data_IF_785030071155
#
_entry.id   IF_785030071155
#
_cell.length_a   1.000
_cell.length_b   1.000
_cell.length_c   1.000
_cell.angle_alpha   90.00
_cell.angle_beta   90.00
_cell.angle_gamma   90.00
#
_symmetry.space_group_name_H-M   'P 1'
#
loop_
_entity.id
_entity.type
_entity.pdbx_description
1 polymer ?
#
# COMPACT_ATOMS: atom_id res chain seq x y z
N UNK A 1 30.05 -50.06 -43.19
CA UNK A 1 29.51 -49.51 -41.76
C UNK A 1 29.19 -47.95 -42.38
N UNK A 2 27.37 -48.06 -42.08
CA UNK A 2 26.55 -46.94 -41.92
C UNK A 2 26.76 -46.49 -40.99
N UNK A 3 26.95 -45.11 -41.31
CA UNK A 3 27.14 -44.10 -40.16
C UNK A 3 25.54 -43.44 -39.93
N UNK A 4 24.93 -43.55 -38.87
CA UNK A 4 23.67 -42.67 -38.65
C UNK A 4 23.93 -41.48 -37.95
N UNK A 5 23.22 -40.01 -38.39
CA UNK A 5 23.38 -39.13 -37.83
C UNK A 5 22.32 -38.86 -37.08
N UNK A 6 22.13 -38.66 -36.06
CA UNK A 6 21.12 -38.20 -34.91
C UNK A 6 21.28 -37.23 -34.85
N UNK A 7 20.36 -36.16 -35.28
CA UNK A 7 19.67 -34.56 -35.34
C UNK A 7 19.02 -34.46 -33.98
N UNK A 8 19.67 -34.21 -32.90
CA UNK A 8 18.85 -33.52 -31.81
C UNK A 8 18.52 -31.96 -31.83
N UNK A 9 17.00 -32.47 -31.61
CA UNK A 9 16.17 -30.86 -31.96
C UNK A 9 15.98 -30.62 -30.35
N UNK A 10 16.61 -29.54 -29.95
CA UNK A 10 16.68 -29.14 -28.76
C UNK A 10 15.55 -28.44 -28.64
N UNK A 11 14.57 -28.60 -28.04
CA UNK A 11 13.37 -27.58 -28.00
C UNK A 11 13.52 -26.50 -26.62
N UNK A 12 13.52 -25.05 -27.00
CA UNK A 12 13.59 -24.46 -25.85
C UNK A 12 12.25 -24.02 -25.45
N UNK A 13 12.54 -24.38 -24.01
CA UNK A 13 11.18 -24.55 -23.15
C UNK A 13 11.29 -22.81 -22.30
N UNK A 14 10.04 -22.52 -23.25
CA UNK A 14 9.76 -21.02 -22.37
C UNK A 14 9.63 -20.90 -20.97
N UNK A 15 10.38 -20.57 -19.83
CA UNK A 15 9.31 -20.72 -18.87
C UNK A 15 8.51 -19.48 -18.33
N UNK A 16 7.44 -19.49 -18.30
CA UNK A 16 6.47 -18.21 -18.00
C UNK A 16 6.68 -18.13 -16.83
N UNK A 17 7.74 -16.79 -16.65
CA UNK A 17 7.36 -16.27 -15.09
C UNK A 17 6.15 -16.62 -14.53
N UNK A 18 5.66 -17.05 -13.33
CA UNK A 18 4.68 -16.99 -12.72
C UNK A 18 3.91 -15.74 -12.35
N UNK A 19 2.71 -14.98 -12.19
CA UNK A 19 3.07 -13.72 -11.64
C UNK A 19 3.74 -13.51 -10.34
N UNK A 20 4.36 -12.53 -9.92
CA UNK A 20 5.40 -12.36 -8.61
C UNK A 20 3.92 -12.21 -7.80
N UNK A 21 3.89 -13.27 -7.07
CA UNK A 21 2.21 -13.33 -6.09
C UNK A 21 2.35 -11.89 -5.23
N UNK A 22 1.35 -11.39 -4.90
CA UNK A 22 1.14 -10.46 -3.93
C UNK A 22 1.17 -11.01 -2.97
N UNK A 23 1.97 -10.40 -1.69
CA UNK A 23 1.36 -11.55 -0.26
C UNK A 23 1.06 -10.51 0.50
N UNK A 24 -0.29 -10.87 1.50
CA UNK A 24 -0.67 -10.49 2.78
C UNK A 24 0.64 -10.12 3.58
N UNK A 25 0.46 -8.64 4.39
CA UNK A 25 1.39 -7.97 4.79
C UNK A 25 0.63 -7.87 6.46
N UNK A 26 0.84 -8.53 7.48
CA UNK A 26 0.08 -8.18 8.68
C UNK A 26 1.17 -7.46 9.50
N UNK A 27 2.06 -7.03 9.34
CA UNK A 27 3.27 -6.17 10.24
C UNK A 27 3.59 -4.95 9.29
N UNK A 28 2.93 -3.75 9.51
CA UNK A 28 3.54 -2.50 9.22
C UNK A 28 5.34 -2.50 9.20
N UNK A 29 5.87 -3.35 10.17
CA UNK A 29 7.27 -3.16 9.88
C UNK A 29 8.10 -3.75 8.61
N UNK A 30 6.97 -4.64 8.52
CA UNK A 30 7.72 -5.15 7.29
C UNK A 30 7.81 -4.26 5.84
N UNK A 31 7.16 -3.18 6.10
CA UNK A 31 7.64 -2.60 4.34
C UNK A 31 8.33 -1.52 4.67
N UNK A 32 9.77 -1.65 4.19
CA UNK A 32 11.11 -1.19 4.49
C UNK A 32 10.81 0.27 3.25
N UNK A 33 11.32 1.04 3.94
CA UNK A 33 11.37 2.52 3.70
C UNK A 33 10.30 3.23 3.76
N UNK A 34 9.07 3.20 4.76
CA UNK A 34 8.13 3.39 4.87
C UNK A 34 8.16 4.54 4.90
N UNK A 35 6.72 5.50 4.06
CA UNK A 35 6.17 6.44 4.45
C UNK A 35 4.62 6.14 5.11
N UNK A 36 4.17 6.87 6.42
CA UNK A 36 2.61 7.26 6.78
C UNK A 36 2.05 8.30 7.03
N UNK A 37 0.90 7.92 6.83
CA UNK A 37 -0.13 9.45 5.86
C UNK A 37 -0.75 8.98 7.71
N UNK A 38 -1.08 9.83 8.45
CA UNK A 38 -2.13 9.86 9.43
C UNK A 38 -3.53 10.74 9.07
N UNK A 39 -4.31 10.54 9.96
CA UNK A 39 -5.41 11.58 9.89
C UNK A 39 -5.19 12.86 10.59
N UNK A 40 -4.03 12.81 11.37
CA UNK A 40 -4.05 14.45 12.40
C UNK A 40 -4.92 15.65 11.86
N UNK A 41 -4.56 15.81 10.46
CA UNK A 41 -4.47 17.13 10.40
C UNK A 41 -6.23 17.43 10.11
N UNK A 42 -6.79 16.76 10.03
CA UNK A 42 -8.41 16.49 9.46
C UNK A 42 -9.19 16.65 11.06
N UNK A 43 -10.08 17.20 10.91
CA UNK A 43 -11.21 17.63 12.22
C UNK A 43 -12.83 16.77 11.90
N UNK A 44 -12.76 15.55 11.56
CA UNK A 44 -14.21 15.50 11.37
C UNK A 44 -14.72 15.38 9.51
N UNK A 45 -13.77 15.67 8.87
CA UNK A 45 -14.54 16.41 7.53
C UNK A 45 -14.80 14.67 6.62
N UNK A 46 -16.47 15.10 6.75
CA UNK A 46 -17.41 14.06 6.07
C UNK A 46 -17.31 14.25 4.85
N UNK A 47 -16.74 13.47 3.55
CA UNK A 47 -16.29 13.63 2.05
C UNK A 47 -16.25 11.67 1.60
N UNK A 48 -16.66 12.27 -0.17
CA UNK A 48 -16.37 11.34 -0.73
C UNK A 48 -14.54 11.02 -1.47
N UNK A 49 -14.04 12.50 -1.31
CA UNK A 49 -12.94 12.92 -2.27
C UNK A 49 -12.82 13.33 -3.38
N UNK A 50 -12.56 14.05 -4.07
CA UNK A 50 -10.92 13.75 -4.18
C UNK A 50 -10.54 14.80 -2.83
N UNK A 51 -9.29 14.32 -1.72
CA UNK A 51 -9.29 14.86 -0.70
C UNK A 51 -7.71 14.72 -0.55
N UNK A 52 -6.18 15.66 -0.65
CA UNK A 52 -5.43 15.04 -0.44
C UNK A 52 -5.04 15.14 1.21
N UNK A 53 -4.46 13.69 1.38
CA UNK A 53 -4.41 13.47 2.97
C UNK A 53 -3.00 13.20 3.48
N UNK A 54 -1.94 12.98 2.65
CA UNK A 54 -0.56 13.36 3.07
C UNK A 54 0.06 13.78 1.63
N UNK A 55 1.40 13.87 1.79
CA UNK A 55 2.50 14.00 0.64
C UNK A 55 2.31 13.02 -0.39
N UNK A 56 1.59 13.29 -1.41
CA UNK A 56 1.55 12.42 -2.70
C UNK A 56 0.32 11.14 -2.47
N UNK A 57 -0.52 11.41 -1.50
CA UNK A 57 -1.90 10.43 -1.30
C UNK A 57 -2.95 11.39 -1.24
N UNK A 58 -3.60 10.97 -2.23
CA UNK A 58 -5.26 11.29 -2.57
C UNK A 58 -6.25 10.43 -2.01
N UNK A 59 -7.05 11.21 -1.09
CA UNK A 59 -8.27 10.25 -0.89
C UNK A 59 -9.26 10.10 -1.70
N UNK A 60 -10.21 8.80 -1.95
CA UNK A 60 -11.04 9.06 -2.39
C UNK A 60 -12.23 7.86 -1.85
N UNK A 61 -13.66 7.73 -1.97
CA UNK A 61 -14.27 6.67 -1.43
C UNK A 61 -15.67 6.54 -1.30
N UNK A 62 -16.46 5.83 -0.80
CA UNK A 62 -17.43 6.07 -0.47
C UNK A 62 -18.28 7.66 0.69
N UNK A 63 -19.03 7.48 1.52
CA UNK A 63 -19.47 8.58 2.24
C UNK A 63 -18.36 8.06 3.46
N UNK A 64 -17.78 9.11 4.26
CA UNK A 64 -16.45 8.74 4.91
C UNK A 64 -15.84 10.28 5.93
N UNK A 65 -15.66 9.76 6.66
CA UNK A 65 -15.04 10.51 7.50
C UNK A 65 -13.37 10.99 7.82
N UNK A 66 -12.48 11.71 7.13
CA UNK A 66 -11.59 12.09 7.56
C UNK A 66 -11.23 12.67 8.68
N UNK A 67 -10.20 12.12 9.92
CA UNK A 67 -10.00 13.20 10.96
C UNK A 67 -11.60 13.00 12.11
N UNK A 68 -12.15 11.22 11.98
CA UNK A 68 -13.50 11.10 12.69
C UNK A 68 -12.33 10.83 14.15
N UNK A 69 -13.28 11.73 15.36
CA UNK A 69 -13.03 11.51 16.81
C UNK A 69 -13.20 10.20 17.54
N UNK A 70 -14.18 9.58 16.93
CA UNK A 70 -14.73 8.08 17.49
C UNK A 70 -15.80 7.47 17.30
N UNK A 71 -15.47 6.28 17.25
CA UNK A 71 -16.23 5.06 16.52
C UNK A 71 -16.17 4.07 17.49
N UNK A 72 -17.51 3.44 17.71
CA UNK A 72 -18.33 2.35 18.38
C UNK A 72 -18.39 1.22 16.98
N UNK A 73 -17.18 0.08 17.32
CA UNK A 73 -17.18 -0.60 16.89
C UNK A 73 -18.04 -2.04 17.33
N UNK A 74 -19.44 -1.65 17.95
CA UNK A 74 -19.90 -2.51 18.79
C UNK A 74 -19.09 -3.65 19.76
N UNK A 75 -19.54 -4.85 19.24
CA UNK A 75 -18.36 -5.76 20.18
C UNK A 75 -17.19 -6.12 19.85
N UNK A 76 -17.32 -4.99 18.87
CA UNK A 76 -15.05 -5.09 18.94
C UNK A 76 -14.57 -3.52 19.32
N UNK A 77 -14.76 -3.07 20.14
CA UNK A 77 -13.80 -2.27 20.96
C UNK A 77 -15.03 -0.72 20.40
N UNK A 78 -14.05 0.22 20.96
CA UNK A 78 -14.09 1.82 20.75
C UNK A 78 -12.91 2.11 20.38
N UNK A 79 -12.99 3.27 19.01
CA UNK A 79 -12.01 3.89 18.57
C UNK A 79 -12.19 5.25 18.88
N UNK A 80 -10.88 5.76 18.95
CA UNK A 80 -11.00 7.21 19.45
C UNK A 80 -9.54 7.33 18.54
N UNK A 81 -9.41 8.99 18.57
CA UNK A 81 -8.15 9.76 18.04
C UNK A 81 -8.49 10.63 16.66
N UNK A 82 -7.38 10.71 16.03
CA UNK A 82 -8.06 11.06 14.49
C UNK A 82 -7.75 10.00 13.73
N UNK A 83 -9.02 8.77 13.08
CA UNK A 83 -8.53 8.48 11.77
C UNK A 83 -9.41 8.57 10.70
N UNK A 84 -9.22 7.39 9.80
CA UNK A 84 -10.48 7.34 8.29
C UNK A 84 -11.13 6.74 8.64
N UNK A 85 -12.76 7.32 8.66
CA UNK A 85 -13.48 5.83 8.93
C UNK A 85 -15.07 5.48 7.67
N UNK A 86 -15.48 4.67 7.32
CA UNK A 86 -16.60 4.49 6.70
C UNK A 86 -18.14 4.87 6.96
N UNK A 87 -18.99 4.95 6.12
CA UNK A 87 -20.30 5.09 6.68
C UNK A 87 -20.22 6.54 7.32
N UNK A 88 -21.56 7.01 8.09
CA UNK A 88 -22.39 7.79 8.66
C UNK A 88 -22.86 6.63 10.09
N UNK A 89 -22.45 7.75 11.14
CA UNK A 89 -23.14 7.38 12.56
C UNK A 89 -23.23 5.95 13.01
N UNK A 90 -24.84 5.49 11.94
CA UNK A 90 -25.00 4.49 12.20
C UNK A 90 -24.55 3.00 11.71
N UNK A 91 -23.32 3.15 10.93
CA UNK A 91 -22.23 2.19 10.63
C UNK A 91 -22.97 0.75 10.16
N UNK A 92 -24.22 1.02 8.88
CA UNK A 92 -24.96 -0.03 8.68
C UNK A 92 -24.55 -0.48 7.35
N UNK A 93 -24.01 0.18 6.58
CA UNK A 93 -23.54 0.47 5.14
C UNK A 93 -21.96 -0.38 4.67
N UNK A 94 -21.60 -0.96 3.68
CA UNK A 94 -20.40 -1.20 3.39
C UNK A 94 -19.88 -0.24 2.94
N UNK A 95 -19.05 0.67 3.25
CA UNK A 95 -17.74 1.26 2.90
C UNK A 95 -16.45 1.54 2.18
N UNK A 96 -15.71 2.65 1.31
CA UNK A 96 -14.59 1.83 1.18
C UNK A 96 -14.02 3.31 1.22
N UNK A 97 -12.75 3.24 1.41
CA UNK A 97 -11.42 4.13 1.94
C UNK A 97 -10.41 4.08 0.66
N UNK A 98 -10.42 4.66 -0.29
CA UNK A 98 -9.72 4.32 -1.36
C UNK A 98 -8.45 5.45 -1.24
N UNK A 99 -7.28 4.79 -1.48
CA UNK A 99 -6.23 5.67 -1.65
C UNK A 99 -4.80 5.84 -2.56
N UNK A 100 -4.89 7.04 -3.58
CA UNK A 100 -4.22 6.80 -4.30
C UNK A 100 -2.71 7.70 -4.12
N UNK A 101 -1.85 6.71 -5.00
CA UNK A 101 -0.21 7.28 -4.84
C UNK A 101 -0.32 8.35 -5.96
N UNK A 102 -0.02 9.68 -5.81
CA UNK A 102 -0.49 10.16 -6.67
C UNK A 102 1.17 10.47 -7.57
N UNK A 103 2.85 10.61 -6.74
CA UNK A 103 3.48 10.85 -7.20
C UNK A 103 4.57 9.16 -7.99
N UNK A 104 3.98 8.00 -7.66
CA UNK A 104 4.75 7.10 -7.81
C UNK A 104 4.08 6.02 -7.61
N UNK A 105 4.01 4.65 -8.44
CA UNK A 105 3.23 3.73 -7.74
C UNK A 105 4.51 2.95 -6.87
N UNK A 106 3.53 2.17 -5.59
CA UNK A 106 4.41 1.31 -4.64
C UNK A 106 3.95 0.23 -4.84
N UNK A 107 5.51 -0.73 -4.02
CA UNK A 107 5.36 -2.16 -4.52
C UNK A 107 4.91 -2.31 -2.96
N UNK A 108 4.20 -1.85 -1.85
CA UNK A 108 3.57 -2.33 -0.57
C UNK A 108 3.12 -1.29 -0.01
N UNK A 109 1.89 -1.80 0.61
CA UNK A 109 0.52 -0.29 1.28
C UNK A 109 0.19 -1.24 2.22
N UNK A 110 -0.22 -0.27 3.16
CA UNK A 110 -1.57 -1.59 4.28
C UNK A 110 -1.99 0.09 5.44
N UNK A 111 -2.70 -0.78 6.17
CA UNK A 111 -2.94 0.52 7.20
C UNK A 111 -3.19 -0.66 8.35
N UNK A 112 -3.21 0.72 9.91
CA UNK A 112 -3.81 -0.03 11.11
C UNK A 112 -5.24 0.00 10.80
N UNK A 113 -6.24 -1.31 11.18
CA UNK A 113 -7.90 -1.44 11.00
C UNK A 113 -8.27 -2.10 11.87
N UNK A 114 -9.54 -2.01 11.90
CA UNK A 114 -10.75 -2.37 12.74
C UNK A 114 -12.17 -1.78 11.89
N UNK A 115 -12.76 -2.79 12.61
CA UNK A 115 -13.73 -2.62 11.52
C UNK A 115 -15.07 -3.30 12.74
N UNK A 116 -16.55 -2.80 12.58
CA UNK A 116 -18.00 -3.17 13.15
C UNK A 116 -18.08 -4.59 13.51
N UNK A 117 -18.12 -4.69 14.76
CA UNK A 117 -18.49 -6.62 15.30
C UNK A 117 -17.26 -7.28 14.76
N UNK A 118 -15.99 -6.72 13.98
CA UNK A 118 -14.90 -7.77 13.69
C UNK A 118 -15.69 -8.40 11.95
N UNK A 119 -16.11 -7.08 11.59
CA UNK A 119 -16.63 -7.68 10.27
C UNK A 119 -15.84 -7.76 9.25
N UNK A 120 -16.10 -8.60 8.05
CA UNK A 120 -14.73 -9.19 7.37
C UNK A 120 -14.68 -7.72 6.62
N UNK A 121 -13.02 -7.44 6.25
CA UNK A 121 -12.68 -6.10 5.80
C UNK A 121 -11.68 -6.64 4.51
N UNK A 122 -12.33 -5.72 3.45
CA UNK A 122 -11.45 -5.95 1.74
C UNK A 122 -10.59 -4.94 1.72
N UNK A 123 -9.16 -5.91 1.29
CA UNK A 123 -8.10 -5.27 0.89
C UNK A 123 -7.80 -5.04 -0.13
N UNK A 124 -7.71 -4.69 -1.32
CA UNK A 124 -7.76 -4.76 -2.72
C UNK A 124 -6.52 -3.38 -2.80
N UNK A 125 -5.77 -3.98 -4.25
CA UNK A 125 -4.67 -3.17 -4.69
C UNK A 125 -5.04 -3.06 -6.25
N UNK A 126 -4.90 -1.71 -6.77
CA UNK A 126 -4.90 -1.54 -8.20
C UNK A 126 -3.42 -1.09 -8.87
N UNK A 127 -3.79 -1.09 -10.28
CA UNK A 127 -2.39 -0.62 -10.70
C UNK A 127 -3.19 0.68 -11.44
N UNK A 128 -2.22 1.08 -12.37
CA UNK A 128 -1.62 2.38 -13.06
C UNK A 128 -3.20 2.52 -13.92
N UNK A 129 -3.64 1.68 -13.88
CA UNK A 129 -5.13 1.61 -15.18
C UNK A 129 -5.94 1.02 -14.61
N UNK A 130 -6.13 1.21 -13.51
CA UNK A 130 -7.41 1.11 -12.32
C UNK A 130 -7.68 -0.24 -12.15
N UNK A 131 -6.77 -1.48 -12.72
CA UNK A 131 -7.35 -2.77 -13.02
C UNK A 131 -7.10 -3.27 -11.09
N UNK A 132 -7.96 -3.97 -10.69
CA UNK A 132 -7.43 -4.53 -9.22
C UNK A 132 -6.66 -5.46 -9.85
N UNK A 133 -5.39 -5.59 -8.62
CA UNK A 133 -4.51 -6.47 -9.11
C UNK A 133 -3.92 -7.88 -7.93
N UNK A 134 -4.71 -7.49 -6.89
CA UNK A 134 -4.88 -7.63 -5.51
C UNK A 134 -5.82 -8.00 -4.34
N UNK A 135 -6.32 -9.04 -4.34
CA UNK A 135 -7.51 -8.92 -3.41
C UNK A 135 -7.31 -9.91 -2.02
N UNK A 136 -7.61 -9.09 -1.01
CA UNK A 136 -7.71 -10.42 0.11
C UNK A 136 -8.86 -9.40 1.03
N UNK A 137 -9.35 -10.70 1.99
CA UNK A 137 -10.91 -10.67 2.93
C UNK A 137 -9.82 -10.74 4.44
N UNK A 138 -10.00 -10.22 5.73
CA UNK A 138 -9.14 -10.27 6.92
C UNK A 138 -10.22 -9.90 7.81
N UNK A 139 -10.27 -10.13 9.09
CA UNK A 139 -10.89 -9.80 10.21
C UNK A 139 -9.77 -9.34 11.10
N UNK A 140 -10.36 -8.59 12.00
CA UNK A 140 -9.84 -8.32 13.54
C UNK A 140 -10.68 -8.20 14.47
N UNK A 141 -10.52 -8.61 15.28
CA UNK A 141 -10.99 -9.37 16.62
C UNK A 141 -10.54 -8.98 18.02
N UNK A 142 -11.24 -8.20 18.72
CA UNK A 142 -10.90 -7.38 19.57
C UNK A 142 -11.94 -7.49 21.12
N UNK A 143 -11.52 -7.32 22.60
CA UNK A 143 -12.37 -7.10 23.55
C UNK A 143 -13.05 -6.28 23.17
N UNK A 144 -14.32 -6.14 23.96
CA UNK A 144 -15.78 -5.49 23.33
C UNK A 144 -15.32 -4.10 24.31
N UNK A 145 -14.64 -4.20 25.30
CA UNK A 145 -14.47 -2.80 25.93
C UNK A 145 -12.50 -2.48 26.00
N UNK A 146 -12.47 -2.92 24.89
CA UNK A 146 -10.93 -2.33 24.18
C UNK A 146 -10.96 -1.08 23.47
N UNK A 147 -10.12 0.02 24.01
CA UNK A 147 -9.58 0.51 23.06
C UNK A 147 -8.55 1.27 22.45
N UNK A 148 -9.03 1.71 21.03
CA UNK A 148 -7.67 1.77 20.42
C UNK A 148 -7.00 0.69 20.02
N UNK A 149 -7.71 -0.64 19.72
CA UNK A 149 -7.04 -1.88 19.40
C UNK A 149 -7.51 -2.21 18.04
N UNK A 150 -6.41 -2.96 17.08
CA UNK A 150 -6.43 -3.18 15.74
C UNK A 150 -5.70 -4.41 15.04
N UNK A 151 -5.25 -4.45 14.00
CA UNK A 151 -4.45 -5.11 13.46
C UNK A 151 -3.88 -4.34 12.20
N UNK A 152 -2.53 -4.18 11.78
CA UNK A 152 -1.67 -3.78 10.76
C UNK A 152 -1.96 -4.75 9.90
N UNK A 153 -2.98 -4.35 8.03
CA UNK A 153 -2.83 -5.33 7.04
C UNK A 153 -2.66 -4.50 6.11
N UNK A 154 -1.88 -5.54 5.41
CA UNK A 154 -1.63 -4.78 4.02
C UNK A 154 -1.25 -5.75 2.62
N UNK A 155 -0.60 -5.18 1.32
CA UNK A 155 -0.66 -5.85 0.42
C UNK A 155 0.83 -5.66 0.01
N UNK A 156 1.69 -6.37 -0.25
CA UNK A 156 3.04 -6.34 -0.58
C UNK A 156 3.53 -6.74 -2.26
N UNK A 157 4.16 -6.52 -2.67
CA UNK A 157 4.58 -6.80 -4.42
C UNK A 157 5.76 -7.02 -4.45
N UNK A 158 6.40 -7.98 -5.49
CA UNK A 158 7.54 -7.76 -5.76
C UNK A 158 8.19 -6.85 -6.70
N UNK A 159 7.34 -5.75 -7.04
CA UNK A 159 7.34 -5.11 -7.70
C UNK A 159 6.71 -3.52 -7.31
N UNK A 160 6.96 -2.25 -7.76
CA UNK A 160 6.61 -1.22 -7.54
C UNK A 160 5.35 -0.78 -8.66
N UNK A 161 4.20 -1.64 -8.83
CA UNK A 161 3.00 -1.81 -9.41
C UNK A 161 1.50 -1.47 -8.80
N UNK A 162 1.38 -1.17 -7.48
CA UNK A 162 0.39 -0.31 -6.83
C UNK A 162 0.27 0.98 -7.24
N UNK A 163 -0.75 1.78 -8.15
CA UNK A 163 -1.66 2.73 -8.04
C UNK A 163 -2.00 3.35 -6.81
N UNK A 164 -2.67 2.37 -6.37
CA UNK A 164 -3.77 2.59 -4.83
C UNK A 164 -4.06 1.42 -4.61
N UNK A 165 -4.26 1.58 -3.21
CA UNK A 165 -5.05 0.60 -2.09
C UNK A 165 -6.42 0.99 -1.59
N UNK A 166 -7.20 0.21 -1.54
CA UNK A 166 -8.07 0.50 -0.93
C UNK A 166 -9.27 -0.58 0.26
N UNK A 167 -9.83 -0.27 0.97
CA UNK A 167 -10.29 -1.23 2.68
C UNK A 167 -11.44 -0.54 2.53
N UNK A 168 -12.36 -1.77 2.92
CA UNK A 168 -13.51 -1.88 2.58
C UNK A 168 -14.43 -2.31 3.27
N UNK A 169 -15.40 -2.40 3.98
CA UNK A 169 -16.07 -2.66 5.64
C UNK A 169 -17.35 -1.89 5.88
N UNK A 170 -17.93 -2.76 6.87
CA UNK A 170 -18.77 -2.20 7.59
C UNK A 170 -18.72 -1.51 8.71
N UNK A 171 -18.77 0.07 9.35
CA UNK A 171 -18.10 0.82 10.44
C UNK A 171 -16.13 0.62 10.47
N UNK A 172 -15.82 0.21 8.98
CA UNK A 172 -14.17 0.40 9.31
C UNK A 172 -13.67 1.51 9.28
N UNK A 173 -12.76 1.40 10.26
CA UNK A 173 -11.74 2.41 10.71
C UNK A 173 -10.65 1.91 10.36
N UNK A 174 -9.62 3.09 9.91
CA UNK A 174 -8.25 2.82 9.50
C UNK A 174 -7.12 3.57 9.72
N UNK A 175 -6.39 3.72 10.41
CA UNK A 175 -4.81 4.40 10.70
C UNK A 175 -4.07 4.24 10.36
N UNK A 176 -2.78 4.68 10.43
CA UNK A 176 -1.39 5.50 9.79
C UNK A 176 -1.70 4.19 8.86
N UNK A 177 -2.00 4.90 7.59
CA UNK A 177 -1.68 4.34 6.42
C UNK A 177 -0.12 4.29 6.04
N UNK A 178 0.48 3.07 5.37
CA UNK A 178 1.91 3.02 5.69
C UNK A 178 1.96 2.44 4.02
N UNK A 179 3.29 2.89 3.51
CA UNK A 179 3.28 1.93 2.25
C UNK A 179 4.79 2.44 1.91
N UNK A 180 5.45 1.58 1.13
CA UNK A 180 6.72 1.85 0.83
C UNK A 180 6.95 3.20 -0.13
N UNK A 181 7.84 3.61 0.34
CA UNK A 181 8.28 5.07 -0.85
C UNK A 181 8.58 4.69 -1.65
N UNK A 182 8.75 5.39 -3.41
CA UNK A 182 9.35 5.20 -4.34
C UNK A 182 11.04 5.59 -4.09
N UNK A 183 11.44 4.28 -4.31
CA UNK A 183 12.90 3.93 -4.24
C UNK A 183 13.26 4.92 -5.47
N UNK A 184 14.29 5.82 -5.37
CA UNK A 184 15.06 6.11 -6.15
C UNK A 184 15.35 5.38 -7.49
N UNK A 185 15.31 5.27 -8.54
CA UNK A 185 15.78 4.36 -9.48
C UNK A 185 17.51 3.85 -10.03
N UNK A 186 17.61 2.81 -10.09
CA UNK A 186 19.01 2.37 -9.79
C UNK A 186 19.80 3.47 -10.89
N UNK A 187 19.24 3.78 -11.97
CA UNK A 187 19.76 4.47 -13.59
C UNK A 187 20.41 5.71 -12.39
N UNK A 188 19.06 6.46 -11.67
CA UNK A 188 19.71 7.43 -10.99
C UNK A 188 20.70 7.46 -10.06
N UNK A 189 21.09 6.28 -9.17
CA UNK A 189 22.49 6.23 -8.79
C UNK A 189 24.10 6.05 -9.72
N UNK A 190 23.54 5.42 -10.48
CA UNK A 190 24.72 5.49 -12.07
C UNK A 190 24.98 6.38 -12.39
N UNK A 191 24.08 7.66 -12.49
CA UNK A 191 24.35 8.69 -13.20
C UNK A 191 24.35 9.69 -12.04
N UNK A 192 24.25 9.56 -10.75
CA UNK A 192 25.01 10.18 -9.57
C UNK A 192 26.81 9.77 -9.63
N UNK A 193 26.95 7.81 -9.67
CA UNK A 193 28.31 8.16 -9.93
C UNK A 193 28.70 8.30 -10.96
N UNK A 194 28.14 7.93 -11.62
CA UNK A 194 28.79 8.56 -13.42
C UNK A 194 29.63 10.33 -12.96
N UNK A 195 28.16 10.87 -12.68
CA UNK A 195 29.03 12.63 -12.57
C UNK A 195 30.28 12.10 -11.25
N UNK A 196 29.67 11.71 -10.19
CA UNK A 196 30.86 11.45 -9.13
C UNK A 196 32.28 11.23 -9.83
N UNK A 197 32.17 10.30 -10.66
CA UNK A 197 33.44 9.68 -11.60
C UNK A 197 34.36 10.54 -12.45
N UNK A 198 32.84 11.30 -13.45
CA UNK A 198 33.98 12.37 -13.98
C UNK A 198 34.72 13.58 -13.42
N UNK A 199 33.86 13.95 -11.97
CA UNK A 199 34.39 14.88 -11.01
C UNK A 199 35.85 14.45 -10.39
N UNK A 200 35.81 13.54 -10.28
CA UNK A 200 37.15 12.97 -9.45
C UNK A 200 38.23 12.51 -10.79
N UNK A 201 37.75 12.45 -11.55
CA UNK A 201 38.66 11.76 -13.01
C UNK A 201 39.26 13.45 -13.47
N UNK A 202 38.80 14.72 -13.00
CA UNK A 202 39.38 16.38 -13.51
C UNK A 202 39.47 16.59 -12.42
N UNK A 203 39.48 16.16 -11.40
CA UNK A 203 40.51 16.56 -10.23
C UNK A 203 41.68 16.33 -10.41
N UNK A 204 42.00 14.75 -10.47
CA UNK A 204 43.13 14.05 -10.56
C UNK A 204 43.90 14.12 -11.98
N UNK A 205 42.87 14.89 -12.81
CA UNK A 205 44.18 15.53 -14.22
C UNK A 205 44.40 17.02 -14.17
N UNK A 206 44.14 18.03 -13.12
CA UNK A 206 44.58 19.17 -12.49
C UNK A 206 45.65 18.66 -11.01
N UNK A 207 45.60 17.71 -10.73
CA UNK A 207 46.59 18.03 -9.68
C UNK A 207 48.33 17.07 -10.05
N UNK A 208 48.00 16.36 -11.40
CA UNK A 208 49.10 15.76 -12.53
C UNK A 208 49.64 16.91 -13.07
N UNK A 209 49.01 18.23 -13.03
CA UNK A 209 49.88 19.23 -13.67
C UNK A 209 50.63 19.85 -12.57
#
# INVERSE_FOLDING_TARGET
MKLNTLIATAALATVVAAPAQAALVNDAALINNSMVVTFDDFDGLETTGPVAVGTGVTFSGTPSTLGAYIADLGSNGTWFGNFAATGDSNYTDFGILHFTFDNAMTAAAGAFLNSYNGGPILLAAYNAAGTMIEAHFVSVATDEFSYNEGSFFGISRANADIRSIAFGGVGLVADNLTFAAPVPEPETYAMLLAGLGLVGFMARRRSAR
#
